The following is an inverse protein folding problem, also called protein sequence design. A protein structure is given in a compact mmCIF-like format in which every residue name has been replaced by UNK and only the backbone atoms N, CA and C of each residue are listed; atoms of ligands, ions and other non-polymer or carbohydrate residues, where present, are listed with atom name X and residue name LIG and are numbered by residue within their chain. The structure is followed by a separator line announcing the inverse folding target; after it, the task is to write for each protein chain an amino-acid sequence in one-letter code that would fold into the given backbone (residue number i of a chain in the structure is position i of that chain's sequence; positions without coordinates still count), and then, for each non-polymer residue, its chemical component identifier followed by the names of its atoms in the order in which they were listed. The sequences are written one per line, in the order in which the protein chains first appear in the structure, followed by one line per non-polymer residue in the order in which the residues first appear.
data_IF_397723857342
#
_entry.id   IF_397723857342
#
_cell.length_a   1.000
_cell.length_b   1.000
_cell.length_c   1.000
_cell.angle_alpha   90.00
_cell.angle_beta   90.00
_cell.angle_gamma   90.00
#
_symmetry.space_group_name_H-M   'P 1'
#
loop_
_entity.id
_entity.type
_entity.pdbx_description
1 polymer ?
#
# COMPACT_ATOMS: atom_id res chain seq x y z
N UNK A 1 12.24 12.13 -19.01
CA UNK A 1 13.20 11.03 -18.51
C UNK A 1 12.41 10.10 -17.04
N UNK A 2 11.75 9.01 -16.96
CA UNK A 2 11.06 8.70 -16.19
C UNK A 2 12.93 8.51 -15.26
N UNK A 3 13.17 9.35 -13.96
CA UNK A 3 13.94 8.71 -12.94
C UNK A 3 13.97 7.59 -12.67
N UNK A 4 14.75 6.38 -12.78
CA UNK A 4 15.08 5.24 -12.31
C UNK A 4 14.36 5.17 -10.65
N UNK A 5 13.30 5.25 -10.02
CA UNK A 5 12.96 4.88 -9.12
C UNK A 5 13.47 3.52 -8.35
N UNK A 6 14.62 3.80 -7.45
CA UNK A 6 15.26 2.95 -6.91
C UNK A 6 14.16 2.17 -5.70
N UNK A 7 13.45 0.90 -5.85
CA UNK A 7 13.03 0.41 -4.66
C UNK A 7 14.02 -0.92 -3.99
N UNK A 8 13.57 -0.64 -2.73
CA UNK A 8 14.21 -1.50 -1.71
C UNK A 8 14.36 -2.12 -0.86
N UNK A 9 14.65 -3.36 0.07
CA UNK A 9 14.21 -3.91 1.21
C UNK A 9 13.91 -2.83 2.01
N UNK A 10 13.01 -2.47 2.99
CA UNK A 10 13.43 -1.52 4.26
C UNK A 10 13.90 -1.81 5.59
N UNK A 11 15.04 -1.28 6.03
CA UNK A 11 15.15 -1.45 7.29
C UNK A 11 15.17 -0.60 8.32
N UNK A 12 15.44 -1.43 9.65
CA UNK A 12 15.25 0.03 10.57
C UNK A 12 15.75 1.15 10.52
N UNK A 13 16.63 1.30 10.16
CA UNK A 13 17.25 2.83 9.58
C UNK A 13 16.36 3.17 8.92
N UNK A 14 15.95 3.14 8.30
CA UNK A 14 14.48 3.84 7.30
C UNK A 14 13.59 3.95 7.96
N UNK A 15 12.96 3.94 9.35
CA UNK A 15 11.56 4.01 10.01
C UNK A 15 11.75 5.18 10.82
N UNK A 16 12.73 5.96 10.83
CA UNK A 16 12.63 7.56 11.35
C UNK A 16 12.16 8.28 10.21
N UNK A 17 12.69 7.97 8.82
CA UNK A 17 11.92 9.34 7.90
C UNK A 17 10.37 8.50 7.35
N UNK A 18 10.44 7.11 7.38
CA UNK A 18 8.73 6.53 7.05
C UNK A 18 8.20 7.23 8.20
N UNK A 19 8.28 7.15 9.81
CA UNK A 19 7.43 7.69 10.43
C UNK A 19 7.14 9.42 10.40
N UNK A 20 7.85 9.92 9.69
CA UNK A 20 8.01 11.47 9.55
C UNK A 20 6.83 11.73 8.54
N UNK A 21 6.23 10.79 7.59
CA UNK A 21 5.35 11.26 7.15
C UNK A 21 4.27 10.23 7.68
N UNK A 22 4.31 9.05 7.94
CA UNK A 22 3.49 8.15 8.41
C UNK A 22 2.46 8.55 9.41
N UNK A 23 3.21 9.57 10.22
CA UNK A 23 2.31 9.73 11.02
C UNK A 23 1.08 10.67 10.88
N UNK A 24 1.74 11.63 10.13
CA UNK A 24 0.70 13.01 9.59
C UNK A 24 -0.49 12.55 8.73
N UNK A 25 -0.43 11.19 7.52
CA UNK A 25 -1.20 10.71 6.96
C UNK A 25 -2.24 10.01 8.28
N UNK A 26 -1.82 9.20 8.60
CA UNK A 26 -2.61 7.93 9.70
C UNK A 26 -3.37 9.07 10.73
N UNK A 27 -3.17 10.03 11.97
CA UNK A 27 -3.35 11.42 12.26
C UNK A 27 -4.19 12.08 11.17
N UNK A 28 -4.01 12.20 9.81
CA UNK A 28 -5.71 13.06 9.22
C UNK A 28 -6.64 11.92 9.04
N UNK A 29 -6.64 10.64 9.07
CA UNK A 29 -7.73 10.11 9.32
C UNK A 29 -8.53 10.11 8.06
N UNK A 30 -7.85 10.03 6.89
CA UNK A 30 -8.59 10.27 5.34
C UNK A 30 -8.36 8.79 4.76
N UNK A 31 -7.47 8.00 4.82
CA UNK A 31 -6.83 7.15 3.91
C UNK A 31 -6.72 6.05 4.81
N UNK A 32 -6.41 5.78 5.87
CA UNK A 32 -5.80 4.66 6.55
C UNK A 32 -6.97 4.22 7.81
N UNK A 33 -6.85 2.77 8.00
CA UNK A 33 -8.15 2.13 8.96
C UNK A 33 -6.90 2.45 10.33
N UNK A 34 -5.87 2.47 10.38
CA UNK A 34 -5.14 2.91 11.34
C UNK A 34 -5.86 3.77 12.49
N UNK A 35 -5.39 3.59 13.84
CA UNK A 35 -5.96 4.78 14.67
C UNK A 35 -5.47 5.94 14.53
N UNK A 36 -5.75 6.76 14.75
CA UNK A 36 -5.24 8.05 14.48
C UNK A 36 -4.22 8.47 15.33
N UNK A 37 -4.15 8.49 16.52
CA UNK A 37 -3.28 7.98 17.68
C UNK A 37 -2.52 7.26 17.83
N UNK A 38 -1.97 6.32 17.28
CA UNK A 38 -0.93 5.36 16.49
C UNK A 38 0.46 5.80 17.52
N UNK A 39 0.90 5.20 18.20
CA UNK A 39 2.50 5.66 18.70
C UNK A 39 3.76 4.76 17.45
N UNK A 40 4.42 5.06 17.81
CA UNK A 40 5.40 4.96 16.83
C UNK A 40 6.28 3.64 16.82
N UNK A 41 6.05 2.88 17.59
CA UNK A 41 6.21 1.52 18.08
C UNK A 41 5.39 0.73 17.52
N UNK A 42 4.56 0.94 17.82
CA UNK A 42 3.02 0.10 17.23
C UNK A 42 2.98 0.19 15.93
N UNK A 43 3.01 1.73 15.44
CA UNK A 43 3.04 1.41 13.65
C UNK A 43 4.55 0.76 13.22
N UNK A 44 5.38 1.14 13.50
CA UNK A 44 6.45 0.31 12.92
C UNK A 44 6.71 -1.50 13.18
N UNK A 45 6.19 -1.90 14.23
CA UNK A 45 5.82 -3.39 14.59
C UNK A 45 4.40 -3.57 13.45
N UNK A 46 3.82 -2.78 13.30
CA UNK A 46 2.48 -3.02 12.36
C UNK A 46 3.25 -2.60 10.48
N UNK A 47 4.09 -2.00 10.32
CA UNK A 47 4.63 -1.44 9.32
C UNK A 47 5.55 -2.54 8.65
N UNK A 48 6.89 -2.37 9.73
CA UNK A 48 8.09 -3.49 9.38
C UNK A 48 7.93 -4.80 9.52
N UNK A 49 7.42 -5.28 8.26
CA UNK A 49 7.49 -7.06 7.52
C UNK A 49 8.23 -7.59 7.95
N UNK A 50 8.76 -8.44 8.57
CA UNK A 50 9.91 -9.27 8.17
C UNK A 50 9.91 -10.86 7.41
N UNK A 51 10.18 -11.52 6.45
CA UNK A 51 10.09 -12.75 5.85
C UNK A 51 9.36 -13.78 6.19
N UNK A 52 8.40 -14.40 5.73
CA UNK A 52 8.22 -14.13 3.80
C UNK A 52 7.76 -13.13 3.51
N UNK A 53 6.61 -12.36 4.76
CA UNK A 53 6.48 -10.97 4.17
C UNK A 53 7.25 -9.77 4.10
N UNK A 54 7.13 -8.66 3.82
CA UNK A 54 8.40 -7.90 3.37
C UNK A 54 7.70 -6.16 3.29
N UNK A 55 8.77 -5.64 3.64
CA UNK A 55 8.45 -4.19 3.27
C UNK A 55 9.92 -3.74 2.38
N UNK A 56 8.93 -2.59 2.07
CA UNK A 56 9.96 -1.68 1.20
C UNK A 56 9.72 -0.43 1.12
N UNK A 57 10.53 0.37 0.74
CA UNK A 57 11.25 1.75 0.54
C UNK A 57 11.84 2.16 -0.84
N UNK A 58 10.90 3.28 -1.16
CA UNK A 58 11.22 4.06 -2.60
C UNK A 58 12.19 5.14 -2.33
N UNK A 59 12.85 5.16 -2.89
CA UNK A 59 13.98 6.55 -2.62
C UNK A 59 14.30 7.26 -4.06
N UNK A 60 14.28 8.48 -3.96
CA UNK A 60 14.44 9.21 -4.90
C UNK A 60 15.96 9.66 -5.40
N UNK A 61 16.58 10.25 -6.68
CA UNK A 61 17.66 10.12 -7.01
C UNK A 61 18.87 10.72 -6.02
N UNK A 62 18.03 11.29 -5.06
CA UNK A 62 19.24 11.34 -3.56
C UNK A 62 19.32 10.63 -2.78
N UNK A 63 18.38 9.51 -3.00
CA UNK A 63 18.86 8.36 -2.50
C UNK A 63 17.66 8.61 -0.62
N UNK A 64 16.66 9.72 -0.74
CA UNK A 64 15.99 9.70 0.21
C UNK A 64 14.29 9.36 0.21
N UNK A 65 13.73 8.37 1.41
CA UNK A 65 13.06 7.22 1.54
C UNK A 65 11.36 9.21 1.11
N UNK A 66 11.02 8.75 -0.19
CA UNK A 66 9.53 9.10 -0.45
C UNK A 66 8.39 8.48 -0.46
N UNK A 67 8.51 6.82 -0.32
CA UNK A 67 7.59 6.25 0.13
C UNK A 67 8.10 4.92 0.14
N UNK A 68 6.79 4.08 0.81
CA UNK A 68 6.96 2.93 1.24
C UNK A 68 5.70 1.87 1.06
N UNK A 69 6.21 0.80 1.13
CA UNK A 69 5.41 -0.58 1.00
C UNK A 69 5.32 -2.04 1.72
N UNK A 70 4.14 -2.13 1.81
CA UNK A 70 4.18 -3.65 3.06
C UNK A 70 3.19 -4.49 2.19
N UNK A 71 3.71 -5.49 2.13
CA UNK A 71 3.27 -6.79 0.90
C UNK A 71 3.40 -8.39 2.51
N UNK A 72 1.70 -8.75 2.00
CA UNK A 72 2.00 -9.92 2.97
C UNK A 72 1.03 -11.20 2.32
N UNK A 73 0.80 -12.12 2.89
CA UNK A 73 0.07 -13.27 2.37
C UNK A 73 -1.14 -12.38 3.24
N UNK A 74 -2.68 -12.04 2.23
CA UNK A 74 -4.15 -11.76 3.06
C UNK A 74 -4.78 -12.84 3.70
N UNK A 75 -4.71 -14.27 3.42
CA UNK A 75 -5.69 -14.60 4.28
C UNK A 75 -4.49 -15.87 4.16
N UNK A 76 -5.28 -17.21 5.00
CA UNK A 76 -4.44 -18.20 5.46
C UNK A 76 -5.30 -19.50 5.13
N UNK A 77 -4.61 -20.85 5.10
CA UNK A 77 -4.79 -21.97 4.72
C UNK A 77 -5.51 -21.80 3.08
N UNK A 78 -6.71 -22.13 2.62
CA UNK A 78 -6.93 -22.90 1.66
C UNK A 78 -7.17 -20.85 0.43
N UNK A 79 -6.65 -20.12 1.07
CA UNK A 79 -7.06 -18.97 0.60
C UNK A 79 -5.35 -18.17 1.12
N UNK A 80 -4.52 -18.78 1.07
CA UNK A 80 -3.15 -18.50 0.90
C UNK A 80 -2.25 -17.77 -0.27
N UNK A 81 -2.78 -17.94 -1.32
CA UNK A 81 -2.24 -17.75 -2.36
C UNK A 81 -2.58 -16.81 -3.09
N UNK A 82 -3.24 -15.37 -2.03
CA UNK A 82 -4.25 -14.29 -2.51
C UNK A 82 -2.79 -13.73 -1.38
N UNK A 83 -2.33 -12.69 -2.35
CA UNK A 83 -1.31 -11.01 -1.52
C UNK A 83 -2.19 -9.96 -1.14
N UNK A 84 -1.87 -9.87 0.14
CA UNK A 84 -2.15 -8.10 0.49
C UNK A 84 -0.96 -7.08 -0.06
N UNK A 85 -1.06 -5.75 -0.13
CA UNK A 85 -0.52 -4.20 0.43
C UNK A 85 -1.05 -3.42 0.72
N UNK A 86 -0.07 -2.60 1.20
CA UNK A 86 -0.26 -1.62 1.54
C UNK A 86 0.78 -0.24 1.53
N UNK A 87 0.40 0.49 1.10
CA UNK A 87 1.21 1.96 0.26
C UNK A 87 1.49 3.27 1.10
N UNK A 88 2.42 4.15 1.41
CA UNK A 88 2.66 5.34 2.21
C UNK A 88 3.09 6.14 0.95
N UNK A 89 2.86 7.43 0.08
CA UNK A 89 3.81 8.27 -0.54
C UNK A 89 3.97 9.56 0.59
N UNK A 90 4.91 9.93 0.60
CA UNK A 90 5.17 11.34 1.74
C UNK A 90 4.33 12.01 0.78
N UNK A 91 3.96 13.21 0.98
CA UNK A 91 3.16 14.52 0.81
C UNK A 91 3.86 15.14 -0.61
N UNK A 92 4.77 15.36 0.27
CA UNK A 92 5.60 16.35 -0.71
C UNK A 92 6.51 15.12 -1.76
N UNK A 93 6.22 14.64 -1.89
CA UNK A 93 6.62 13.77 -3.70
C UNK A 93 5.42 13.11 -4.20
N UNK A 94 4.31 13.47 -3.61
CA UNK A 94 3.20 12.84 -3.84
C UNK A 94 2.88 13.50 -5.92
N UNK A 95 2.51 12.51 -6.83
CA UNK A 95 2.36 13.16 -8.15
C UNK A 95 3.67 12.65 -9.36
N UNK A 96 4.62 12.12 -8.31
CA UNK A 96 6.04 11.42 -8.97
C UNK A 96 6.00 10.43 -9.59
N UNK A 97 4.86 9.78 -9.40
CA UNK A 97 4.74 8.46 -9.96
C UNK A 97 5.46 6.96 -8.94
N UNK A 98 5.45 7.87 -7.86
CA UNK A 98 6.01 6.78 -6.59
C UNK A 98 4.79 5.74 -5.93
N UNK A 99 3.58 6.34 -5.95
CA UNK A 99 2.47 4.77 -5.89
C UNK A 99 2.76 4.08 -7.33
N UNK A 100 2.45 4.17 -7.93
CA UNK A 100 2.47 3.56 -9.22
C UNK A 100 3.90 2.30 -9.02
N UNK A 101 5.14 3.37 -8.87
CA UNK A 101 6.25 2.00 -8.97
C UNK A 101 6.30 1.18 -8.27
N UNK A 102 5.81 1.73 -6.91
CA UNK A 102 5.73 0.70 -5.34
C UNK A 102 4.51 -0.19 -5.42
N UNK A 103 3.33 -0.47 -6.64
CA UNK A 103 2.13 -0.78 -6.55
C UNK A 103 2.89 -1.85 -7.81
N UNK A 104 3.54 -1.35 -8.88
CA UNK A 104 4.04 -2.45 -9.87
C UNK A 104 5.60 -3.39 -9.03
N UNK A 105 6.11 -3.02 -8.09
CA UNK A 105 6.55 -3.37 -7.55
C UNK A 105 6.21 -4.52 -6.54
N UNK A 106 4.94 -4.14 -6.23
CA UNK A 106 4.31 -5.40 -4.95
C UNK A 106 3.26 -6.47 -6.06
N UNK A 107 2.94 -5.79 -7.02
CA UNK A 107 2.65 -6.94 -8.22
C UNK A 107 3.61 -8.09 -8.26
N UNK A 108 4.84 -7.55 -9.24
CA UNK A 108 6.02 -8.25 -9.59
C UNK A 108 6.49 -8.98 -8.19
N UNK A 109 6.40 -8.86 -6.90
CA UNK A 109 6.85 -9.16 -6.09
C UNK A 109 5.61 -10.64 -5.50
N UNK A 110 4.53 -10.36 -5.54
CA UNK A 110 3.04 -11.25 -5.27
C UNK A 110 3.47 -12.53 -5.90
N UNK A 111 3.88 -12.32 -7.51
CA UNK A 111 3.76 -13.28 -9.02
C UNK A 111 5.44 -13.99 -8.71
N UNK A 112 6.56 -13.19 -7.95
CA UNK A 112 7.62 -14.24 -7.87
C UNK A 112 7.74 -15.03 -6.68
N UNK A 113 6.61 -15.02 -5.63
CA UNK A 113 6.84 -15.90 -4.70
C UNK A 113 5.44 -16.46 -4.94
N UNK A 114 4.67 -17.01 -5.76
CA UNK A 114 3.69 -17.68 -6.16
C UNK A 114 2.18 -17.37 -5.91
N UNK A 115 1.83 -15.59 -5.34
CA UNK A 115 0.44 -15.61 -5.43
C UNK A 115 -0.54 -15.13 -6.77
N UNK A 116 -1.49 -15.41 -6.32
CA UNK A 116 -1.93 -15.88 -7.75
C UNK A 116 -3.41 -14.64 -7.97
N UNK A 117 -3.58 -14.10 -6.66
CA UNK A 117 -4.12 -12.84 -7.14
C UNK A 117 -3.68 -11.88 -5.70
N UNK A 118 -4.00 -10.29 -5.94
CA UNK A 118 -3.85 -9.62 -4.65
C UNK A 118 -4.92 -8.73 -4.41
N UNK A 119 -5.67 -8.90 -3.10
CA UNK A 119 -6.83 -8.09 -2.62
C UNK A 119 -5.93 -6.86 -2.10
N UNK A 120 -7.14 -5.55 -1.84
CA UNK A 120 -6.86 -4.76 -1.00
C UNK A 120 -8.33 -4.55 0.11
N UNK A 121 -8.12 -4.52 1.32
CA UNK A 121 -9.14 -4.95 2.19
C UNK A 121 -9.51 -3.60 2.33
N UNK A 122 -8.85 -2.38 1.95
CA UNK A 122 -9.71 -1.35 3.14
C UNK A 122 -9.39 0.25 2.37
N UNK A 123 -10.18 0.27 0.88
CA UNK A 123 -9.80 0.93 -0.24
C UNK A 123 -10.45 2.66 0.88
N UNK A 124 -10.49 3.40 0.87
CA UNK A 124 -11.32 4.50 1.15
C UNK A 124 -12.21 5.21 0.10
N UNK A 125 -13.12 5.15 -0.25
CA UNK A 125 -14.06 5.78 -1.40
C UNK A 125 -13.86 6.98 -1.70
N UNK A 126 -13.66 8.03 -1.06
CA UNK A 126 -12.89 9.64 -1.14
C UNK A 126 -11.76 9.57 -1.80
N UNK A 127 -10.60 7.87 -1.34
CA UNK A 127 -9.78 8.55 -1.85
C UNK A 127 -9.48 8.13 -3.30
N UNK A 128 -10.04 8.63 -4.27
CA UNK A 128 -10.32 8.23 -5.79
C UNK A 128 -9.25 8.50 -6.49
N UNK A 129 -7.91 9.07 -5.68
CA UNK A 129 -6.88 9.04 -6.66
C UNK A 129 -5.85 7.77 -6.80
N UNK A 130 -5.68 6.81 -5.62
CA UNK A 130 -5.85 5.70 -5.19
C UNK A 130 -6.84 4.44 -5.86
N UNK A 131 -7.89 4.63 -6.48
CA UNK A 131 -8.46 3.92 -6.75
C UNK A 131 -8.02 4.02 -8.07
N UNK A 132 -7.94 5.74 -8.82
CA UNK A 132 -8.01 5.39 -10.51
C UNK A 132 -6.11 4.96 -10.59
N UNK A 133 -5.48 4.96 -9.32
CA UNK A 133 -4.04 4.14 -9.79
C UNK A 133 -4.65 2.67 -9.64
N UNK A 134 -4.80 2.20 -8.95
CA UNK A 134 -5.52 0.68 -8.95
C UNK A 134 -5.88 -0.02 -9.96
N UNK A 135 -7.23 0.75 -10.51
CA UNK A 135 -8.09 0.59 -11.58
C UNK A 135 -6.70 0.54 -12.95
N UNK A 136 -6.27 1.50 -13.06
CA UNK A 136 -5.37 1.21 -14.42
C UNK A 136 -4.43 0.37 -14.41
N UNK A 137 -4.09 0.11 -13.14
CA UNK A 137 -3.14 -1.54 -12.75
C UNK A 137 -3.93 -2.69 -12.75
N UNK A 138 -5.48 -2.80 -12.87
CA UNK A 138 -6.06 -4.40 -13.08
C UNK A 138 -6.90 -4.46 -12.38
N UNK A 139 -7.05 -4.22 -11.34
CA UNK A 139 -7.31 -3.79 -10.08
C UNK A 139 -8.60 -3.33 -10.08
N UNK A 140 -10.04 -3.82 -9.80
CA UNK A 140 -11.60 -3.70 -9.72
C UNK A 140 -12.09 -4.15 -8.28
N UNK A 141 -13.32 -2.96 -8.12
CA UNK A 141 -13.59 -2.51 -6.80
C UNK A 141 -14.77 -4.10 -6.96
N UNK A 142 -14.33 -4.98 -5.81
CA UNK A 142 -15.28 -6.20 -5.83
C UNK A 142 -16.41 -6.40 -5.34
N UNK A 143 -16.03 -5.27 -3.94
CA UNK A 143 -17.60 -4.91 -3.00
C UNK A 143 -16.99 -3.72 -2.32
N UNK A 144 -17.92 -3.29 -1.35
CA UNK A 144 -18.19 -1.83 -0.65
C UNK A 144 -18.76 -1.84 0.56
N UNK A 145 -18.58 -1.95 1.39
CA UNK A 145 -18.93 -1.66 2.85
C UNK A 145 -19.40 -0.40 2.97
N UNK A 146 -20.64 -0.16 2.31
CA UNK A 146 -21.30 1.06 2.96
C UNK A 146 -20.82 1.97 3.85
N UNK A 147 -21.08 3.24 4.29
CA UNK A 147 -20.89 3.58 5.68
C UNK A 147 -19.23 3.23 6.42
N UNK A 148 -18.61 2.11 5.55
CA UNK A 148 -17.55 1.29 6.47
C UNK A 148 -16.11 2.07 6.99
N UNK A 149 -16.31 3.51 6.80
CA UNK A 149 -15.47 4.59 6.60
C UNK A 149 -15.76 5.56 7.32
N UNK A 150 -15.42 6.35 8.68
CA UNK A 150 -15.34 7.47 9.51
C UNK A 150 -14.66 8.55 9.00
N UNK A 151 -15.12 9.49 7.86
CA UNK A 151 -13.79 10.38 7.53
C UNK A 151 -14.57 11.53 8.19
N UNK A 152 -12.86 12.44 8.33
CA UNK A 152 -13.17 13.80 9.40
C UNK A 152 -14.16 14.69 8.94
N UNK A 153 -13.95 14.98 7.01
CA UNK A 153 -15.01 15.95 6.55
C UNK A 153 -15.82 15.48 5.90
N UNK A 154 -16.57 13.92 5.57
CA UNK A 154 -17.61 13.56 4.84
C UNK A 154 -17.94 12.65 5.86
N UNK A 155 -17.49 12.47 7.12
CA UNK A 155 -18.85 12.08 7.66
C UNK A 155 -18.55 9.66 7.42
N UNK A 156 -19.88 9.08 7.35
CA UNK A 156 -19.51 7.85 6.67
C UNK A 156 -19.78 7.76 5.37
N UNK A 157 -18.14 7.33 4.75
CA UNK A 157 -18.46 6.79 3.47
C UNK A 157 -17.87 5.46 3.51
N UNK A 158 -18.13 4.88 2.15
CA UNK A 158 -17.81 3.88 1.64
C UNK A 158 -16.38 3.25 2.08
N UNK A 159 -16.34 2.22 2.57
CA UNK A 159 -14.47 1.77 2.06
C UNK A 159 -14.81 0.05 1.68
N UNK A 160 -14.29 0.37 -0.10
CA UNK A 160 -13.62 -0.46 -1.33
C UNK A 160 -13.02 -1.72 -0.51
N UNK A 161 -13.21 -2.72 -1.48
CA UNK A 161 -12.39 -4.18 -1.38
C UNK A 161 -11.96 -4.14 -3.01
N UNK A 162 -10.77 -4.09 -3.14
CA UNK A 162 -10.51 -4.16 -4.99
C UNK A 162 -9.82 -5.56 -4.50
N UNK A 163 -9.74 -6.25 -5.96
CA UNK A 163 -8.87 -7.60 -6.56
C UNK A 163 -8.46 -7.55 -7.74
N UNK A 164 -7.38 -7.94 -7.86
CA UNK A 164 -6.84 -8.31 -9.24
C UNK A 164 -6.40 -9.70 -8.92
N UNK A 165 -7.06 -11.24 -10.13
CA UNK A 165 -6.14 -11.87 -10.34
C UNK A 165 -4.83 -11.65 -11.03
N UNK A 166 -3.86 -12.78 -10.81
CA UNK A 166 -2.22 -12.35 -11.18
C UNK A 166 -2.13 -13.75 -12.66
N UNK A 167 -2.58 -14.69 -12.50
CA UNK A 167 -1.76 -15.75 -13.64
C UNK A 167 -2.31 -15.45 -14.45
N UNK A 168 -3.59 -14.39 -15.31
CA UNK A 168 -3.61 -14.50 -16.71
C UNK A 168 -2.98 -13.50 -17.68
N UNK A 169 -2.04 -13.44 -16.97
CA UNK A 169 -0.69 -12.33 -17.54
C UNK A 169 0.12 -13.14 -18.34
N UNK A 170 0.28 -13.30 -19.35
CA UNK A 170 1.03 -14.17 -20.49
C UNK A 170 2.60 -14.06 -20.68
N UNK A 171 2.96 -13.40 -19.79
CA UNK A 171 4.37 -12.43 -19.70
C UNK A 171 5.50 -12.75 -18.70
N UNK A 172 4.86 -14.56 -18.25
CA UNK A 172 6.17 -14.57 -17.37
C UNK A 172 6.60 -15.94 -17.76
#
# INVERSE_FOLDING_TARGET
MLSLMLIREATDADWPTIWAFFQPITTAGETFTYPTDMDQDQARQGWLLSKPDRTVVALDEHGTVVGTAKMNRNHMGNADHIAGASYMVDPAHSGRGVGRALCEYSLNWARRNGYTAMQFNAVVATNTRAIGLYESLGFTVVGTLERGFRHPAHGHVGLHIMYRVLDEDPTW
#
